data_IF_623589557467
#
_entry.id   IF_623589557467
#
_cell.length_a   1.000
_cell.length_b   1.000
_cell.length_c   1.000
_cell.angle_alpha   90.00
_cell.angle_beta   90.00
_cell.angle_gamma   90.00
#
_symmetry.space_group_name_H-M   'P 1'
#
loop_
_entity.id
_entity.type
_entity.pdbx_description
1 polymer ?
#
# COMPACT_ATOMS: atom_id res chain seq x y z
N UNK A 1 14.90 4.15 -10.92
CA UNK A 1 13.83 4.03 -11.07
C UNK A 1 13.15 5.67 -11.27
N UNK A 2 12.85 6.04 -12.74
CA UNK A 2 12.70 7.29 -12.71
C UNK A 2 10.90 7.59 -12.63
N UNK A 3 10.46 7.81 -11.94
CA UNK A 3 8.76 7.58 -11.20
C UNK A 3 8.76 9.52 -11.65
N UNK A 4 7.39 10.17 -12.74
CA UNK A 4 6.73 10.23 -12.66
C UNK A 4 5.69 11.05 -11.96
N UNK A 5 5.44 11.83 -11.34
CA UNK A 5 4.44 12.05 -10.29
C UNK A 5 2.93 12.63 -10.66
N UNK A 6 2.37 11.53 -10.28
CA UNK A 6 0.72 11.76 -10.29
C UNK A 6 0.18 11.56 -9.25
N UNK A 7 -1.25 12.20 -9.26
CA UNK A 7 -2.15 12.56 -8.44
C UNK A 7 -3.73 11.29 -8.71
N UNK A 8 -3.67 10.49 -8.08
CA UNK A 8 -4.56 9.28 -8.33
C UNK A 8 -5.67 9.75 -7.31
N UNK A 9 -7.25 9.40 -7.79
CA UNK A 9 -8.44 9.69 -6.82
C UNK A 9 -8.38 8.20 -6.86
N UNK A 10 -8.70 7.95 -5.21
CA UNK A 10 -8.59 6.58 -4.27
C UNK A 10 -10.25 6.40 -3.30
N UNK A 11 -10.76 7.60 -3.61
CA UNK A 11 -11.75 8.22 -2.58
C UNK A 11 -13.09 6.28 -2.96
N UNK A 12 -13.46 5.82 -1.98
CA UNK A 12 -14.16 4.83 -2.17
C UNK A 12 -13.75 3.61 -2.75
N UNK A 13 -12.51 3.52 -3.46
CA UNK A 13 -12.16 2.72 -4.26
C UNK A 13 -11.23 2.08 -3.06
N UNK A 14 -11.41 0.40 -3.71
CA UNK A 14 -10.53 -0.57 -3.20
C UNK A 14 -9.26 -0.76 -3.28
N UNK A 15 -8.14 -0.45 -2.28
CA UNK A 15 -6.52 -0.66 -1.82
C UNK A 15 -6.44 -1.42 -0.99
N UNK A 16 -5.55 -2.66 -1.52
CA UNK A 16 -5.62 -3.82 -0.67
C UNK A 16 -3.82 -3.68 -0.23
N UNK A 17 -3.79 -3.88 0.92
CA UNK A 17 -2.57 -4.39 1.82
C UNK A 17 -2.81 -5.18 2.40
N UNK A 18 -1.41 -6.34 1.80
CA UNK A 18 -0.87 -7.84 2.38
C UNK A 18 -0.13 -7.40 3.34
N UNK A 19 -0.36 -7.39 4.71
CA UNK A 19 0.37 -7.31 5.73
C UNK A 19 -0.36 -6.98 6.99
N UNK A 20 0.36 -7.24 8.10
CA UNK A 20 -0.39 -7.01 9.25
C UNK A 20 0.25 -5.86 10.35
N UNK A 21 1.68 -5.65 10.54
CA UNK A 21 2.16 -5.36 11.40
C UNK A 21 2.48 -3.57 10.90
N UNK A 22 3.75 -2.96 11.46
CA UNK A 22 3.50 -1.31 11.61
C UNK A 22 3.34 -0.65 10.33
N UNK A 23 4.74 -1.11 9.36
CA UNK A 23 4.58 -0.58 7.95
C UNK A 23 2.87 -0.78 7.86
N UNK A 24 2.13 -1.43 7.28
CA UNK A 24 1.70 -2.00 7.22
C UNK A 24 -0.03 -0.68 7.57
N UNK A 25 0.04 -0.83 8.79
CA UNK A 25 -0.60 -0.12 9.82
C UNK A 25 -0.26 1.55 9.07
N UNK A 26 0.60 1.81 9.24
CA UNK A 26 1.27 3.50 8.35
C UNK A 26 0.60 3.62 7.07
N UNK A 27 0.61 2.21 6.42
CA UNK A 27 -0.33 2.37 4.76
C UNK A 27 -1.58 2.42 5.12
N UNK A 28 -2.34 1.99 5.76
CA UNK A 28 -3.41 2.21 6.21
C UNK A 28 -4.16 3.30 6.77
N UNK A 29 -3.44 4.12 7.41
CA UNK A 29 -3.79 5.72 7.54
C UNK A 29 -3.39 6.27 7.10
N UNK A 30 -2.84 5.98 6.44
CA UNK A 30 -2.13 6.98 5.41
C UNK A 30 -3.37 7.37 3.71
N UNK A 31 -3.97 5.75 3.61
CA UNK A 31 -4.80 5.64 2.56
C UNK A 31 -6.05 6.18 2.94
N UNK A 32 -6.58 5.74 4.59
CA UNK A 32 -7.90 6.19 5.00
C UNK A 32 -8.01 7.64 4.81
N UNK A 33 -6.92 8.31 5.15
CA UNK A 33 -6.84 10.08 4.94
C UNK A 33 -7.56 10.64 3.71
N UNK A 34 -7.37 9.56 2.72
CA UNK A 34 -7.82 9.87 1.21
C UNK A 34 -9.18 9.35 1.06
N UNK A 35 -9.45 8.79 1.90
CA UNK A 35 -11.03 7.96 1.50
C UNK A 35 -11.05 6.75 1.06
N UNK A 36 -10.00 5.93 0.89
CA UNK A 36 -10.16 4.74 0.01
C UNK A 36 -10.43 3.88 1.01
N UNK A 37 -11.30 2.81 0.16
CA UNK A 37 -11.42 1.52 0.84
C UNK A 37 -10.13 0.84 0.94
N UNK A 38 -9.91 0.51 2.39
CA UNK A 38 -8.71 -0.55 2.60
C UNK A 38 -9.03 -1.46 2.94
N UNK A 39 -8.18 -2.53 2.28
CA UNK A 39 -8.69 -4.20 2.77
C UNK A 39 -7.11 -4.56 3.62
N UNK A 40 -7.22 -5.52 4.18
CA UNK A 40 -6.04 -6.38 4.59
C UNK A 40 -6.12 -7.58 4.80
N UNK A 41 -4.78 -8.14 3.94
CA UNK A 41 -4.98 -9.57 4.59
C UNK A 41 -3.52 -10.26 4.91
N UNK A 42 -3.47 -10.70 6.12
CA UNK A 42 -2.18 -11.03 6.88
C UNK A 42 -2.43 -12.50 7.61
N UNK A 43 -1.34 -13.17 7.80
CA UNK A 43 -1.29 -14.28 8.82
C UNK A 43 -1.69 -13.31 10.28
N UNK A 44 -1.43 -12.55 10.15
CA UNK A 44 -1.23 -11.48 11.92
C UNK A 44 -2.05 -10.06 11.68
N UNK A 45 -3.13 -9.77 12.40
CA UNK A 45 -2.91 -8.30 12.09
C UNK A 45 -3.04 -7.20 13.39
N UNK A 46 -2.42 -6.92 13.29
CA UNK A 46 -1.92 -6.06 14.65
C UNK A 46 -3.71 -5.36 15.12
N UNK A 47 -3.07 -5.01 16.35
CA UNK A 47 -4.74 -4.56 16.86
C UNK A 47 -4.88 -3.05 16.75
N UNK A 48 -4.12 -2.16 16.55
CA UNK A 48 -4.04 -0.58 16.08
C UNK A 48 -5.13 -1.21 14.56
N UNK A 49 -4.54 -1.96 13.78
CA UNK A 49 -5.42 -2.03 12.18
C UNK A 49 -6.69 -2.27 12.46
N UNK A 50 -6.89 -3.35 13.29
CA UNK A 50 -8.37 -3.81 13.88
C UNK A 50 -9.22 -2.74 14.01
N UNK A 51 -8.54 -2.16 15.07
CA UNK A 51 -10.07 -0.70 15.46
C UNK A 51 -10.01 0.20 14.60
N UNK A 52 -9.57 0.29 13.38
CA UNK A 52 -9.47 1.22 12.44
C UNK A 52 -10.30 0.96 11.16
N UNK A 53 -10.17 -0.71 10.66
CA UNK A 53 -11.04 -1.34 9.92
C UNK A 53 -12.04 -2.06 10.52
N UNK A 54 -13.41 -2.12 9.55
CA UNK A 54 -14.92 -3.38 9.74
C UNK A 54 -14.36 -4.59 9.55
N UNK A 55 -14.75 -5.30 10.06
CA UNK A 55 -14.08 -6.65 10.09
C UNK A 55 -14.34 -7.15 8.73
N UNK A 56 -15.30 -6.91 7.79
CA UNK A 56 -15.56 -7.11 6.13
C UNK A 56 -14.29 -6.99 5.32
N UNK A 57 -13.59 -5.85 5.83
CA UNK A 57 -11.87 -5.12 5.19
C UNK A 57 -10.68 -6.06 5.37
N UNK A 58 -11.18 -6.82 6.90
CA UNK A 58 -9.96 -7.51 7.00
C UNK A 58 -9.94 -8.88 6.97
N UNK A 59 -9.23 -9.90 7.02
CA UNK A 59 -8.90 -11.50 6.91
C UNK A 59 -7.63 -11.33 7.27
N UNK A 60 -7.94 -12.51 7.99
CA UNK A 60 -6.39 -13.13 8.51
C UNK A 60 -6.30 -14.50 7.69
N UNK A 61 -5.19 -14.96 7.24
CA UNK A 61 -4.94 -15.62 5.84
C UNK A 61 -3.59 -15.58 4.86
N UNK A 62 -3.76 -16.30 4.21
CA UNK A 62 -2.60 -16.28 3.11
C UNK A 62 -3.47 -15.23 2.24
N UNK A 63 -3.14 -14.70 1.18
CA UNK A 63 -3.47 -13.52 0.11
C UNK A 63 -3.88 -14.62 -1.25
N UNK A 64 -4.75 -14.23 -1.36
CA UNK A 64 -5.46 -14.80 -2.79
C UNK A 64 -6.01 -13.92 -4.17
N UNK A 65 -5.53 -14.40 -5.01
CA UNK A 65 -5.85 -14.07 -6.19
C UNK A 65 -7.16 -12.94 -6.13
N UNK A 66 -8.59 -13.70 -5.65
CA UNK A 66 -9.47 -12.77 -5.22
C UNK A 66 -9.04 -11.91 -4.36
N UNK A 67 -8.86 -11.78 -3.60
CA UNK A 67 -8.01 -10.64 -2.93
C UNK A 67 -7.54 -9.77 -3.78
N UNK A 68 -6.91 -9.83 -4.68
CA UNK A 68 -6.52 -8.89 -5.74
C UNK A 68 -7.36 -8.09 -6.24
N UNK A 69 -8.45 -8.67 -6.49
CA UNK A 69 -9.49 -8.50 -7.57
C UNK A 69 -9.60 -7.33 -7.22
N UNK A 70 -10.23 -6.03 -8.01
CA UNK A 70 -10.84 -4.70 -7.98
C UNK A 70 -10.20 -3.86 -7.70
N UNK A 71 -8.83 -4.39 -7.17
CA UNK A 71 -7.77 -3.29 -6.70
C UNK A 71 -7.54 -2.04 -6.82
N UNK A 72 -7.41 -0.95 -6.89
CA UNK A 72 -6.65 0.08 -7.61
C UNK A 72 -5.32 0.37 -7.85
N UNK A 73 -5.28 -0.27 -6.32
CA UNK A 73 -3.70 -0.24 -5.99
C UNK A 73 -3.38 -1.63 -4.77
N UNK A 74 -2.25 -2.30 -4.71
CA UNK A 74 -1.53 -3.13 -4.04
C UNK A 74 -0.35 -2.57 -3.49
N UNK A 75 -0.24 -3.33 -2.14
CA UNK A 75 1.12 -2.84 -1.24
C UNK A 75 1.73 -4.22 -0.85
N UNK A 76 1.92 -4.70 -1.03
CA UNK A 76 3.03 -5.98 -0.11
C UNK A 76 4.13 -5.60 0.52
N UNK A 77 3.39 -5.84 1.86
CA UNK A 77 4.27 -5.50 3.13
C UNK A 77 4.46 -6.69 4.19
N UNK A 78 4.57 -7.62 3.85
CA UNK A 78 4.69 -9.13 4.20
C UNK A 78 6.01 -9.12 4.80
N UNK A 79 6.76 -9.64 5.99
CA UNK A 79 7.87 -10.39 5.92
C UNK A 79 8.61 -11.36 5.27
N UNK A 80 8.02 -12.10 4.26
CA UNK A 80 8.17 -12.93 3.44
C UNK A 80 8.14 -12.34 2.04
N UNK A 81 9.61 -12.61 1.09
CA UNK A 81 9.96 -11.66 -0.04
C UNK A 81 9.22 -12.44 -0.93
N UNK A 82 9.26 -14.11 -0.54
CA UNK A 82 8.84 -15.05 -1.71
C UNK A 82 7.09 -14.45 -2.21
N UNK A 83 6.75 -14.58 -0.44
CA UNK A 83 5.46 -13.82 -0.92
C UNK A 83 4.73 -12.39 -1.69
N UNK A 84 5.67 -11.63 -1.16
CA UNK A 84 5.71 -10.35 -1.69
C UNK A 84 5.91 -10.31 -3.58
N UNK A 85 6.94 -11.37 -3.57
CA UNK A 85 7.41 -11.02 -4.96
C UNK A 85 6.16 -12.03 -5.72
N UNK A 86 5.44 -13.08 -5.13
CA UNK A 86 4.26 -13.64 -5.94
C UNK A 86 3.18 -12.91 -6.11
N UNK A 87 2.55 -11.63 -5.02
CA UNK A 87 2.06 -11.04 -5.31
C UNK A 87 1.66 -10.09 -6.64
N UNK A 88 3.32 -9.24 -6.80
CA UNK A 88 4.12 -8.58 -7.76
C UNK A 88 3.85 -8.84 -8.88
N UNK A 89 3.92 -10.50 -8.82
CA UNK A 89 3.76 -10.74 -10.40
C UNK A 89 1.95 -11.00 -10.80
N UNK A 90 1.48 -11.09 -9.61
CA UNK A 90 -0.05 -11.36 -9.98
C UNK A 90 -0.49 -9.72 -10.21
N UNK A 91 -0.36 -8.58 -9.40
CA UNK A 91 -0.43 -7.19 -9.94
C UNK A 91 -0.04 -6.85 -11.37
N UNK A 92 1.29 -7.59 -11.95
CA UNK A 92 2.22 -7.10 -13.15
C UNK A 92 1.38 -7.48 -14.08
N UNK A 93 0.55 -8.87 -13.68
CA UNK A 93 -0.14 -9.70 -15.13
C UNK A 93 -1.40 -9.11 -15.24
N UNK A 94 -2.00 -8.30 -14.50
CA UNK A 94 -3.44 -7.76 -14.14
C UNK A 94 -3.03 -6.66 -14.42
N UNK A 95 -1.91 -5.62 -14.56
CA UNK A 95 -2.10 -3.91 -14.64
C UNK A 95 -2.84 -3.22 -13.36
N UNK A 96 -2.33 -3.75 -12.08
CA UNK A 96 -2.51 -3.92 -11.17
C UNK A 96 -1.16 -2.59 -10.16
N UNK A 97 -1.25 -1.58 -10.48
CA UNK A 97 -0.32 -0.66 -10.03
C UNK A 97 -0.06 -1.56 -8.34
N UNK A 98 0.82 -1.93 -8.11
CA UNK A 98 1.67 -2.60 -7.07
C UNK A 98 3.24 -1.51 -6.10
N UNK A 99 2.69 -1.65 -5.29
CA UNK A 99 4.24 -1.06 -4.27
C UNK A 99 4.85 -2.45 -3.18
N UNK A 100 6.05 -2.76 -3.34
CA UNK A 100 6.13 -3.65 -2.50
C UNK A 100 7.78 -3.38 -2.05
N UNK A 101 7.20 -3.89 -0.40
CA UNK A 101 8.44 -2.80 0.59
C UNK A 101 9.54 -3.27 0.20
N UNK A 102 10.93 -2.31 0.16
CA UNK A 102 12.14 -3.02 0.11
C UNK A 102 12.48 -4.01 -1.15
N UNK A 103 11.67 -3.63 -1.97
CA UNK A 103 12.17 -4.37 -3.78
C UNK A 103 11.38 -3.44 -4.46
N UNK A 104 12.41 -2.09 -4.68
CA UNK A 104 11.71 -1.37 -5.64
C UNK A 104 11.72 -1.44 -7.17
N UNK A 105 12.75 -2.37 -7.77
CA UNK A 105 12.90 -3.27 -8.53
C UNK A 105 11.14 -3.78 -9.01
N UNK A 106 10.69 -4.17 -8.07
CA UNK A 106 9.34 -5.09 -8.20
C UNK A 106 8.23 -4.00 -8.23
N UNK A 107 8.09 -2.81 -8.10
CA UNK A 107 7.04 -1.70 -7.88
C UNK A 107 6.81 -1.17 -9.36
N UNK A 108 5.44 -0.66 -9.36
CA UNK A 108 5.08 -0.08 -10.55
C UNK A 108 4.84 1.19 -9.87
N UNK A 109 4.49 1.46 -8.91
CA UNK A 109 4.15 2.66 -8.19
C UNK A 109 5.37 3.01 -6.71
N UNK A 110 5.70 4.13 -6.27
CA UNK A 110 5.90 4.74 -5.47
C UNK A 110 5.19 5.15 -4.12
N UNK A 111 5.41 4.44 -3.10
CA UNK A 111 4.38 5.48 -1.70
C UNK A 111 5.47 6.57 -1.49
N UNK A 112 4.97 7.15 -1.71
CA UNK A 112 6.15 9.00 -1.17
C UNK A 112 5.52 9.01 -0.07
N UNK A 113 6.94 9.82 0.70
CA UNK A 113 6.03 10.60 1.83
C UNK A 113 5.59 11.51 1.61
N UNK A 114 3.72 11.70 2.53
CA UNK A 114 3.10 12.82 2.10
C UNK A 114 2.60 13.58 3.37
N UNK A 115 2.63 15.10 2.64
CA UNK A 115 2.27 16.03 3.73
C UNK A 115 1.11 16.90 2.98
N UNK A 116 -0.11 16.41 3.89
CA UNK A 116 -1.36 16.95 3.77
C UNK A 116 -2.14 18.28 4.63
N UNK A 117 -2.82 19.13 3.79
CA UNK A 117 -2.84 20.02 5.20
C UNK A 117 -4.17 20.69 3.96
N UNK A 118 -5.36 20.89 4.74
CA UNK A 118 -6.57 21.18 3.66
C UNK A 118 -6.43 20.55 2.66
N UNK A 119 -6.64 20.90 1.42
CA UNK A 119 -7.05 20.49 -0.11
C UNK A 119 -5.29 20.51 -0.48
N UNK A 120 -4.29 20.93 0.33
CA UNK A 120 -3.05 20.61 -0.28
C UNK A 120 -2.48 19.09 0.05
N UNK A 121 -2.05 18.45 -1.10
CA UNK A 121 -1.25 17.08 -0.86
C UNK A 121 -0.28 17.52 -1.36
N UNK A 122 1.17 17.53 -0.72
CA UNK A 122 2.33 17.19 -1.30
C UNK A 122 3.37 15.62 -1.00
N UNK A 123 3.72 15.26 -2.01
CA UNK A 123 4.42 13.61 -2.59
C UNK A 123 5.94 13.92 -2.99
N UNK A 124 6.35 13.01 -2.04
CA UNK A 124 8.16 13.65 -1.82
C UNK A 124 8.49 12.14 -2.12
N UNK A 125 9.55 11.96 -3.14
CA UNK A 125 10.22 10.96 -3.87
C UNK A 125 11.60 11.35 -4.04
N UNK A 126 12.45 10.61 -3.38
CA UNK A 126 13.72 11.26 -3.20
C UNK A 126 14.87 10.00 -4.53
N UNK A 127 14.21 9.08 -4.69
CA UNK A 127 14.30 7.69 -5.50
C UNK A 127 15.38 6.55 -3.97
N UNK A 128 15.26 7.24 -2.73
CA UNK A 128 16.14 6.55 -1.71
C UNK A 128 17.05 7.32 -1.47
N UNK A 129 17.69 8.25 -1.95
CA UNK A 129 18.68 9.09 -2.01
C UNK A 129 18.95 9.97 -0.75
N UNK A 130 18.49 10.18 -0.39
CA UNK A 130 17.95 11.53 0.47
C UNK A 130 16.73 11.40 1.61
N UNK A 131 17.20 10.46 2.87
CA UNK A 131 15.91 10.22 4.02
C UNK A 131 15.73 11.75 4.55
N UNK A 132 16.67 12.54 4.60
CA UNK A 132 16.44 13.77 5.46
C UNK A 132 15.27 14.63 4.66
N UNK A 133 15.36 14.66 3.42
CA UNK A 133 14.39 15.11 2.90
C UNK A 133 12.56 14.35 3.12
N UNK A 134 12.60 13.50 3.49
CA UNK A 134 11.31 12.77 3.82
C UNK A 134 10.57 13.55 5.02
N UNK A 135 11.79 14.11 6.46
CA UNK A 135 11.20 14.87 7.14
C UNK A 135 10.97 16.20 7.12
N UNK A 136 10.72 16.76 6.01
CA UNK A 136 10.57 18.11 6.02
C UNK A 136 9.20 18.77 6.35
#
# INVERSE_FOLDING_TARGET
MACFPIFIDIKQKKCLIVGGGKVALRKVETLLRYGACVHVVAEQICEDICKQLPSAQRRTGHVTETDIEKSVLVIAATSSRETNHRIAELCHSRNIPVNVIDAPEECTFIFPAVVQKGDVSIGINTGGKSLSLIHI
#
